data_IF_612854785951
#
_entry.id   IF_612854785951
#
_cell.length_a   1.000
_cell.length_b   1.000
_cell.length_c   1.000
_cell.angle_alpha   90.00
_cell.angle_beta   90.00
_cell.angle_gamma   90.00
#
_symmetry.space_group_name_H-M   'P 1'
#
loop_
_entity.id
_entity.type
_entity.pdbx_description
1 polymer ?
#
# COMPACT_ATOMS: atom_id res chain seq x y z
N UNK A 1 -1.80 -5.28 26.70
CA UNK A 1 -0.56 -5.93 26.84
C UNK A 1 0.40 -5.71 25.34
N UNK A 2 1.84 -5.14 25.35
CA UNK A 2 3.00 -5.03 24.25
C UNK A 2 2.95 -6.18 23.69
N UNK A 3 3.15 -5.31 22.08
CA UNK A 3 3.19 -6.66 21.20
C UNK A 3 4.47 -7.29 21.44
N UNK A 4 4.40 -8.64 21.03
CA UNK A 4 5.80 -9.61 21.22
C UNK A 4 6.69 -8.77 19.70
N UNK A 5 8.01 -9.15 19.87
CA UNK A 5 8.49 -8.99 18.83
C UNK A 5 8.54 -9.65 17.72
N UNK A 6 8.21 -11.09 17.79
CA UNK A 6 7.63 -11.91 16.73
C UNK A 6 6.09 -11.36 16.09
N UNK A 7 5.17 -10.55 16.47
CA UNK A 7 4.13 -9.74 15.75
C UNK A 7 4.37 -8.68 15.44
N UNK A 8 5.34 -7.23 16.23
CA UNK A 8 6.12 -6.65 15.36
C UNK A 8 6.96 -6.90 14.09
N UNK A 9 7.66 -8.08 13.78
CA UNK A 9 8.10 -8.16 12.56
C UNK A 9 7.22 -9.47 11.69
N UNK A 10 5.96 -9.37 11.77
CA UNK A 10 4.87 -10.12 10.86
C UNK A 10 4.17 -8.80 10.44
N UNK A 11 4.19 -7.97 11.57
CA UNK A 11 3.74 -6.60 10.74
C UNK A 11 3.95 -5.59 10.03
N UNK A 12 5.31 -5.23 10.49
CA UNK A 12 6.27 -5.13 9.03
C UNK A 12 6.50 -5.51 7.70
N UNK A 13 6.61 -6.98 7.54
CA UNK A 13 7.12 -8.09 7.15
C UNK A 13 5.50 -7.58 6.12
N UNK A 14 4.11 -7.80 7.03
CA UNK A 14 3.01 -7.58 5.99
C UNK A 14 2.70 -5.83 5.53
N UNK A 15 3.38 -5.44 6.31
CA UNK A 15 3.09 -3.55 5.75
C UNK A 15 4.48 -3.63 4.35
N UNK A 16 5.36 -4.08 4.52
CA UNK A 16 6.07 -4.28 3.06
C UNK A 16 5.39 -4.99 1.90
N UNK A 17 4.70 -6.21 2.22
CA UNK A 17 4.15 -6.58 1.43
C UNK A 17 3.30 -5.84 0.51
N UNK A 18 2.18 -4.98 1.44
CA UNK A 18 1.27 -4.09 1.29
C UNK A 18 1.69 -2.66 0.26
N UNK A 19 2.87 -2.42 0.71
CA UNK A 19 3.49 -1.41 -0.27
C UNK A 19 4.45 -1.92 -1.42
N UNK A 20 4.19 -3.30 -1.82
CA UNK A 20 5.03 -3.74 -2.99
C UNK A 20 3.59 -4.33 -3.63
N UNK A 21 2.77 -4.99 -3.00
CA UNK A 21 1.51 -4.64 -3.85
C UNK A 21 0.89 -3.22 -4.41
N UNK A 22 0.75 -2.15 -3.60
CA UNK A 22 0.34 -1.09 -3.82
C UNK A 22 1.36 -0.34 -5.18
N UNK A 23 2.88 -0.61 -5.22
CA UNK A 23 3.43 -0.47 -6.40
C UNK A 23 3.19 -0.49 -7.62
N UNK A 24 2.90 -2.25 -7.81
CA UNK A 24 2.40 -3.11 -8.48
C UNK A 24 1.41 -2.50 -9.14
N UNK A 25 0.45 -2.23 -8.39
CA UNK A 25 -0.85 -1.72 -8.38
C UNK A 25 -1.03 -0.53 -9.58
N UNK A 26 -0.15 0.47 -9.24
CA UNK A 26 -0.21 2.01 -9.45
C UNK A 26 0.98 1.87 -11.01
N UNK A 27 1.29 0.88 -10.74
CA UNK A 27 2.41 0.31 -12.54
C UNK A 27 0.91 0.06 -13.46
N UNK A 28 0.24 -0.92 -13.15
CA UNK A 28 -1.29 -1.43 -13.09
C UNK A 28 -2.20 -0.10 -14.02
N UNK A 29 -2.55 0.59 -12.95
CA UNK A 29 -3.14 1.71 -13.52
C UNK A 29 -2.41 2.80 -14.52
N UNK A 30 -1.23 2.75 -14.31
CA UNK A 30 -0.55 3.64 -15.26
C UNK A 30 -0.43 2.96 -16.39
N UNK A 31 -0.52 1.62 -16.78
CA UNK A 31 -0.61 0.91 -18.07
C UNK A 31 -2.29 1.21 -18.80
N UNK A 32 -3.05 0.81 -17.47
CA UNK A 32 -4.57 0.99 -17.99
C UNK A 32 -4.81 2.47 -18.59
N UNK A 33 -4.24 3.88 -17.87
CA UNK A 33 -4.82 4.86 -18.17
C UNK A 33 -3.96 4.60 -19.48
N UNK A 34 -3.21 4.55 -19.66
CA UNK A 34 -2.10 4.63 -21.28
C UNK A 34 -2.71 3.91 -22.86
N UNK A 35 -3.60 2.96 -22.02
CA UNK A 35 -4.73 2.13 -22.59
C UNK A 35 -5.92 3.34 -23.25
N UNK A 36 -6.21 3.70 -22.78
CA UNK A 36 -6.96 4.71 -22.66
C UNK A 36 -8.40 4.95 -21.98
N UNK A 37 -8.17 3.68 -20.75
CA UNK A 37 -9.01 3.05 -19.74
C UNK A 37 -9.10 4.58 -18.56
N UNK A 38 -10.71 4.94 -18.10
CA UNK A 38 -11.02 5.56 -17.42
C UNK A 38 -10.20 4.97 -15.90
N UNK A 39 -9.33 5.33 -15.20
CA UNK A 39 -9.08 5.16 -13.75
C UNK A 39 -9.01 5.92 -13.24
N UNK A 40 -9.75 7.60 -12.78
CA UNK A 40 -10.07 8.23 -11.66
C UNK A 40 -10.19 7.56 -10.63
N UNK A 41 -10.70 6.65 -9.96
CA UNK A 41 -11.80 6.02 -9.28
C UNK A 41 -10.31 5.01 -8.60
N UNK A 42 -9.52 4.52 -9.59
CA UNK A 42 -8.19 3.76 -9.16
C UNK A 42 -7.17 4.36 -8.64
N UNK A 43 -6.94 5.36 -9.27
CA UNK A 43 -5.96 6.66 -8.65
C UNK A 43 -6.12 6.74 -7.09
N UNK A 44 -7.52 7.20 -7.08
CA UNK A 44 -7.72 7.46 -5.88
C UNK A 44 -7.62 7.08 -4.75
N UNK A 45 -8.46 5.49 -5.21
CA UNK A 45 -8.03 4.16 -4.19
C UNK A 45 -6.87 3.86 -3.93
N UNK A 46 -5.68 4.16 -4.71
CA UNK A 46 -3.93 3.92 -4.68
C UNK A 46 -3.67 5.41 -3.73
N UNK A 47 -4.03 6.14 -4.20
CA UNK A 47 -3.76 7.09 -3.04
C UNK A 47 -4.17 7.12 -1.71
N UNK A 48 -5.31 7.12 -1.35
CA UNK A 48 -6.08 6.41 0.05
C UNK A 48 -5.14 4.77 0.55
N UNK A 49 -4.62 4.46 -0.15
CA UNK A 49 -3.99 2.99 0.38
C UNK A 49 -2.62 3.64 0.83
N UNK A 50 -2.17 3.87 -0.36
CA UNK A 50 -0.38 4.64 0.34
C UNK A 50 -0.74 5.69 1.27
N UNK A 51 -1.59 6.40 1.64
CA UNK A 51 -2.02 7.32 3.18
C UNK A 51 -1.76 6.56 4.45
N UNK A 52 -2.61 5.26 4.17
CA UNK A 52 -3.01 4.62 5.10
C UNK A 52 -1.74 3.65 5.56
N UNK A 53 -0.65 3.09 4.70
CA UNK A 53 0.52 2.72 4.82
C UNK A 53 1.42 3.60 5.52
N UNK A 54 1.36 4.81 5.04
CA UNK A 54 2.48 5.72 5.42
C UNK A 54 1.97 5.72 7.25
N UNK A 55 0.76 5.87 7.54
CA UNK A 55 0.18 6.12 8.64
C UNK A 55 0.84 4.71 9.68
N UNK A 56 0.53 3.44 8.70
CA UNK A 56 1.01 2.43 9.38
C UNK A 56 2.04 2.09 9.89
N UNK A 57 3.12 2.55 8.86
CA UNK A 57 4.32 2.78 9.05
C UNK A 57 4.85 3.77 10.18
N UNK A 58 4.22 5.02 10.17
CA UNK A 58 4.38 5.73 11.40
C UNK A 58 4.24 5.10 12.97
N UNK A 59 3.22 4.38 13.19
CA UNK A 59 3.00 3.85 14.42
C UNK A 59 3.97 2.49 14.43
N UNK A 60 4.13 1.56 13.44
CA UNK A 60 4.80 0.63 13.78
C UNK A 60 6.29 0.38 13.42
N UNK A 61 7.02 1.50 12.56
CA UNK A 61 8.45 1.04 12.50
C UNK A 61 8.83 2.31 13.23
#
# INVERSE_FOLDING_TARGET
MPLTKVQLLEIHTSIDKAEKALMDAIADIATARRAGINVTDMEKEVQDLRAQIRKLKAVYY
#
